data_IF_908750049958
#
_entry.id   IF_908750049958
#
_cell.length_a   1.000
_cell.length_b   1.000
_cell.length_c   1.000
_cell.angle_alpha   90.00
_cell.angle_beta   90.00
_cell.angle_gamma   90.00
#
_symmetry.space_group_name_H-M   'P 1'
#
loop_
_entity.id
_entity.type
_entity.pdbx_description
1 polymer ?
#
# COMPACT_ATOMS: atom_id res chain seq x y z
N UNK A 1 9.85 -15.53 -7.23
CA UNK A 1 8.24 -14.97 -7.63
C UNK A 1 7.70 -14.66 -6.40
N UNK A 2 7.43 -13.53 -5.48
CA UNK A 2 6.68 -13.33 -4.46
C UNK A 2 5.64 -13.85 -4.39
N UNK A 3 5.13 -14.61 -3.42
CA UNK A 3 3.69 -15.73 -2.72
C UNK A 3 2.76 -14.31 -2.77
N UNK A 4 1.68 -14.90 -3.05
CA UNK A 4 0.09 -14.04 -3.27
C UNK A 4 0.13 -13.21 -1.74
N UNK A 5 0.54 -14.03 -0.84
CA UNK A 5 0.13 -13.13 0.84
C UNK A 5 0.93 -12.39 0.54
N UNK A 6 2.37 -12.33 0.45
CA UNK A 6 3.47 -11.24 0.03
C UNK A 6 3.00 -9.69 -0.42
N UNK A 7 2.06 -10.24 -1.53
CA UNK A 7 1.97 -9.55 -2.47
C UNK A 7 0.90 -8.72 -1.54
N UNK A 8 -0.25 -8.83 -1.14
CA UNK A 8 -1.45 -8.59 -0.92
C UNK A 8 -0.75 -7.46 0.65
N UNK A 9 0.15 -8.12 1.37
CA UNK A 9 0.90 -7.65 2.38
C UNK A 9 1.56 -5.93 1.92
N UNK A 10 2.37 -6.24 1.09
CA UNK A 10 3.03 -5.00 0.20
C UNK A 10 1.70 -3.85 -0.37
N UNK A 11 0.71 -4.70 -0.95
CA UNK A 11 -0.58 -3.75 -1.70
C UNK A 11 -1.13 -3.17 -0.29
N UNK A 12 -1.40 -3.42 1.18
CA UNK A 12 -2.05 -2.55 1.92
C UNK A 12 -1.20 -2.45 2.59
N UNK A 13 0.08 -2.33 2.80
CA UNK A 13 1.16 -1.18 2.83
C UNK A 13 0.95 -0.07 1.83
N UNK A 14 0.90 -0.24 0.98
CA UNK A 14 1.36 1.01 -0.14
C UNK A 14 -0.21 1.61 -0.31
N UNK A 15 -1.06 1.09 -0.04
CA UNK A 15 -2.32 1.79 0.13
C UNK A 15 -2.54 2.85 1.64
N UNK A 16 -1.63 2.19 2.36
CA UNK A 16 -2.06 3.00 3.64
C UNK A 16 -1.30 4.37 3.64
N UNK A 17 0.17 4.28 3.09
CA UNK A 17 1.03 5.06 2.58
C UNK A 17 0.48 6.16 1.86
N UNK A 18 -0.80 5.66 0.36
CA UNK A 18 -1.04 6.57 -0.39
C UNK A 18 -2.12 7.18 -0.29
N UNK A 19 -2.87 6.58 0.82
CA UNK A 19 -3.92 7.43 1.43
C UNK A 19 -3.48 8.24 2.50
N UNK A 20 -2.04 8.01 3.12
CA UNK A 20 -1.66 9.32 4.00
C UNK A 20 -1.14 10.40 3.07
N UNK A 21 -0.40 10.15 2.21
CA UNK A 21 0.08 11.40 1.06
C UNK A 21 -1.33 11.96 0.84
N UNK A 22 -2.44 11.22 0.34
CA UNK A 22 -3.23 11.89 -0.78
C UNK A 22 -3.94 13.17 0.50
N UNK A 23 -4.21 12.40 1.85
CA UNK A 23 -4.30 13.39 2.66
C UNK A 23 -4.14 15.05 2.79
N UNK A 24 -2.75 14.76 2.66
CA UNK A 24 -1.85 16.02 3.03
C UNK A 24 -1.84 16.64 1.28
N UNK A 25 -1.42 16.20 0.32
CA UNK A 25 -1.87 16.77 -1.29
C UNK A 25 -3.53 17.03 -1.79
N UNK A 26 -4.46 16.90 -1.14
CA UNK A 26 -6.10 17.23 -1.60
C UNK A 26 -6.37 18.17 -0.71
#
# INVERSE_FOLDING_TARGET
MLSLLLAAEIAKLGAAVGAGLAAIGA
#
